data_IF_495809442449
#
_entry.id   IF_495809442449
#
_cell.length_a   1.000
_cell.length_b   1.000
_cell.length_c   1.000
_cell.angle_alpha   90.00
_cell.angle_beta   90.00
_cell.angle_gamma   90.00
#
_symmetry.space_group_name_H-M   'P 1'
#
loop_
_entity.id
_entity.type
_entity.pdbx_description
1 polymer ?
#
# COMPACT_ATOMS: atom_id res chain seq x y z
N UNK A 1 -18.36 -20.58 -9.49
CA UNK A 1 -17.59 -21.16 -9.40
C UNK A 1 -17.41 -21.05 -7.42
N UNK A 2 -17.80 -22.11 -6.66
CA UNK A 2 -17.60 -22.11 -5.09
C UNK A 2 -16.92 -20.30 -4.61
N UNK A 3 -17.82 -19.69 -4.02
CA UNK A 3 -17.32 -18.80 -3.07
C UNK A 3 -18.06 -19.17 -1.46
N UNK A 4 -17.02 -20.24 -1.36
CA UNK A 4 -17.04 -20.41 0.21
C UNK A 4 -16.41 -19.63 1.02
N UNK A 5 -16.77 -19.62 2.12
CA UNK A 5 -16.61 -18.87 3.41
C UNK A 5 -16.51 -17.10 3.09
N UNK A 6 -17.49 -16.62 3.59
CA UNK A 6 -17.01 -14.84 4.53
C UNK A 6 -15.89 -15.35 5.56
N UNK A 7 -14.73 -14.84 5.10
CA UNK A 7 -13.55 -14.87 6.07
C UNK A 7 -13.44 -13.90 6.51
N UNK A 8 -13.55 -13.79 8.03
CA UNK A 8 -13.28 -12.56 8.13
C UNK A 8 -12.35 -11.66 8.47
N UNK A 9 -11.87 -11.19 6.84
CA UNK A 9 -10.59 -10.70 6.45
C UNK A 9 -9.62 -11.08 6.65
N UNK A 10 -7.96 -10.84 5.95
CA UNK A 10 -6.97 -11.35 5.95
C UNK A 10 -6.22 -11.99 7.05
N UNK A 11 -5.91 -12.94 7.46
CA UNK A 11 -4.95 -13.04 8.69
C UNK A 11 -3.86 -12.34 8.66
N UNK A 12 -3.30 -12.61 10.17
CA UNK A 12 -1.92 -11.35 10.45
C UNK A 12 -1.10 -11.21 9.46
N UNK A 13 -0.46 -10.36 8.90
CA UNK A 13 0.38 -10.34 8.09
C UNK A 13 1.90 -9.58 8.36
N UNK A 14 2.99 -9.57 8.15
CA UNK A 14 3.85 -8.98 7.53
C UNK A 14 4.48 -8.53 6.53
N UNK A 15 5.33 -7.75 6.42
CA UNK A 15 6.13 -7.72 4.44
C UNK A 15 4.86 -8.03 3.54
N UNK A 16 3.63 -7.22 3.88
CA UNK A 16 3.27 -7.38 2.72
C UNK A 16 2.55 -5.76 2.14
N UNK A 17 2.00 -5.61 0.80
CA UNK A 17 1.92 -4.33 0.62
C UNK A 17 0.26 -4.07 0.47
N UNK A 18 0.25 -2.97 0.31
CA UNK A 18 -0.95 -2.88 -0.03
C UNK A 18 -1.11 -1.46 -0.92
N UNK A 19 -2.38 -0.79 -1.83
CA UNK A 19 -2.86 0.26 -2.34
C UNK A 19 -4.34 0.62 -2.05
N UNK A 20 -4.68 1.67 -1.95
CA UNK A 20 -6.37 1.98 -2.53
C UNK A 20 -6.56 2.67 -4.06
N UNK A 21 -7.85 2.05 -3.77
CA UNK A 21 -8.78 2.56 -5.42
C UNK A 21 -9.96 2.59 -5.05
N UNK A 22 -10.29 3.77 -4.69
CA UNK A 22 -11.43 4.54 -4.86
C UNK A 22 -11.89 4.00 -3.12
N UNK A 23 -13.40 3.23 -3.03
CA UNK A 23 -13.03 3.14 -1.43
C UNK A 23 -12.85 1.74 -1.46
N UNK A 24 -12.15 0.99 -2.52
CA UNK A 24 -11.59 -0.23 -1.97
C UNK A 24 -10.29 0.16 -0.78
N UNK A 25 -9.72 -0.72 0.12
CA UNK A 25 -8.64 -0.90 0.82
C UNK A 25 -7.93 -2.43 -0.05
N UNK A 26 -6.92 -2.62 -0.13
CA UNK A 26 -6.36 -3.70 -1.01
C UNK A 26 -4.78 -4.46 -0.46
N UNK A 27 -5.10 -5.37 0.01
CA UNK A 27 -3.51 -5.79 0.53
C UNK A 27 -3.16 -6.99 -0.18
N UNK A 28 -2.00 -7.14 -0.44
CA UNK A 28 -1.35 -8.19 -1.19
C UNK A 28 -0.25 -8.77 -0.35
N UNK A 29 -0.23 -10.28 -0.27
CA UNK A 29 1.16 -10.50 -0.11
C UNK A 29 1.47 -10.55 1.48
N UNK A 30 3.05 -11.15 2.06
CA UNK A 30 2.84 -11.05 3.50
C UNK A 30 3.39 -12.31 3.86
N UNK A 31 3.69 -12.50 4.84
CA UNK A 31 4.07 -13.61 5.84
C UNK A 31 3.26 -13.68 7.09
N UNK A 32 2.48 -14.87 7.44
CA UNK A 32 2.15 -15.02 8.78
C UNK A 32 3.07 -15.49 9.69
N UNK A 33 3.52 -14.87 10.19
CA UNK A 33 4.22 -15.33 11.39
C UNK A 33 4.25 -16.42 12.86
N UNK A 34 2.52 -16.54 12.87
CA UNK A 34 1.97 -16.93 13.57
C UNK A 34 2.18 -18.81 13.72
N UNK A 35 1.65 -18.50 11.67
CA UNK A 35 1.40 -20.50 11.42
C UNK A 35 2.83 -20.46 10.59
N UNK A 36 3.64 -19.58 10.82
CA UNK A 36 5.24 -19.90 9.96
C UNK A 36 4.35 -19.65 8.24
N UNK A 37 3.32 -19.32 7.55
CA UNK A 37 3.07 -19.25 5.97
C UNK A 37 3.47 -18.36 5.39
N UNK A 38 3.26 -18.32 4.30
CA UNK A 38 3.30 -17.21 3.20
C UNK A 38 2.05 -17.07 2.73
N UNK A 39 1.81 -15.35 2.54
CA UNK A 39 0.08 -15.12 2.42
C UNK A 39 -0.02 -15.10 1.25
N UNK A 40 -0.27 -15.83 0.07
CA UNK A 40 -0.20 -15.99 -1.34
C UNK A 40 -2.04 -15.55 -2.08
N UNK A 41 -2.16 -14.20 -1.52
CA UNK A 41 -3.08 -13.56 -1.74
C UNK A 41 -3.65 -12.85 -1.71
N UNK A 42 -4.92 -11.85 -2.50
CA UNK A 42 -5.06 -10.33 -2.48
C UNK A 42 -6.29 -10.46 -1.94
N UNK A 43 -6.83 -9.49 -1.19
CA UNK A 43 -7.62 -8.99 -0.56
C UNK A 43 -8.04 -7.79 -0.53
N UNK A 44 -9.94 -7.63 -1.07
CA UNK A 44 -10.07 -6.62 -1.02
C UNK A 44 -11.06 -5.99 -0.30
N UNK A 45 -10.74 -4.80 0.58
CA UNK A 45 -12.42 -4.73 1.50
C UNK A 45 -12.65 -3.19 1.12
N UNK A 46 -13.92 -3.65 0.74
CA UNK A 46 -15.17 -2.43 0.38
C UNK A 46 -15.10 -1.65 1.73
N UNK A 47 -14.62 -0.30 1.34
CA UNK A 47 -14.75 -0.31 2.83
C UNK A 47 -15.99 0.67 3.10
N UNK A 48 -17.33 0.74 2.42
CA UNK A 48 -18.70 1.12 2.07
C UNK A 48 -19.47 -0.18 3.25
N UNK A 49 -19.59 -1.28 2.64
CA UNK A 49 -20.31 -2.20 2.81
C UNK A 49 -19.51 -3.24 3.90
N UNK A 50 -18.33 -2.62 4.17
CA UNK A 50 -17.68 -3.30 4.79
C UNK A 50 -17.38 -5.44 4.83
N UNK A 51 -17.05 -5.42 3.76
CA UNK A 51 -17.27 -7.27 3.33
C UNK A 51 -15.59 -6.97 2.19
N UNK A 52 -15.11 -8.03 2.96
CA UNK A 52 -14.02 -8.68 2.27
C UNK A 52 -13.97 -9.58 1.45
N UNK A 53 -13.31 -9.38 0.45
CA UNK A 53 -13.05 -10.54 -0.95
C UNK A 53 -11.79 -11.01 -0.91
N UNK A 54 -11.23 -12.36 -1.13
CA UNK A 54 -9.90 -12.74 -0.87
C UNK A 54 -9.82 -13.46 -2.79
N UNK A 55 -9.40 -13.17 -3.61
CA UNK A 55 -8.56 -13.48 -4.94
C UNK A 55 -7.13 -14.33 -4.34
N UNK A 56 -7.26 -15.84 -5.00
CA UNK A 56 -6.18 -16.72 -5.01
C UNK A 56 -5.18 -15.47 -6.22
N UNK A 57 -3.59 -16.29 -5.56
CA UNK A 57 -2.97 -16.04 -6.57
C UNK A 57 -2.49 -16.49 -8.02
N UNK A 58 -2.28 -16.00 -9.23
CA UNK A 58 -1.39 -16.72 -10.35
C UNK A 58 -0.46 -17.61 -10.08
N UNK A 59 -0.27 -18.82 -10.58
CA UNK A 59 0.51 -19.50 -10.23
C UNK A 59 2.26 -18.77 -10.52
N UNK A 60 2.81 -18.19 -10.86
CA UNK A 60 3.57 -17.55 -11.42
C UNK A 60 4.26 -16.35 -10.53
N UNK A 61 3.52 -15.78 -9.06
CA UNK A 61 3.48 -15.33 -7.76
C UNK A 61 3.67 -16.03 -6.67
N UNK A 62 3.18 -17.31 -6.84
CA UNK A 62 2.89 -18.36 -5.25
C UNK A 62 4.57 -18.47 -4.64
N UNK A 63 5.36 -18.58 -5.31
CA UNK A 63 6.88 -18.25 -4.50
C UNK A 63 7.36 -16.80 -3.87
N UNK A 64 6.47 -15.80 -4.22
CA UNK A 64 7.14 -14.52 -4.29
C UNK A 64 6.38 -13.28 -3.05
N UNK A 65 5.87 -13.99 -2.32
CA UNK A 65 4.73 -12.63 -2.05
C UNK A 65 5.26 -11.89 -1.23
N UNK A 66 6.34 -11.72 -0.52
CA UNK A 66 6.87 -11.23 0.75
C UNK A 66 7.72 -9.93 0.35
N UNK A 67 7.50 -8.42 0.99
CA UNK A 67 8.50 -7.66 0.78
C UNK A 67 8.05 -7.15 -0.85
N UNK A 68 6.74 -7.54 -1.78
CA UNK A 68 6.67 -6.74 -3.37
C UNK A 68 6.05 -5.63 -2.51
N UNK A 69 5.89 -4.49 -4.01
CA UNK A 69 5.55 -3.25 -3.51
C UNK A 69 4.46 -3.06 -5.27
N UNK A 70 3.56 -2.59 -4.53
CA UNK A 70 2.20 -2.51 -5.53
C UNK A 70 2.10 -1.07 -5.32
N UNK A 71 1.29 -0.69 -6.95
CA UNK A 71 0.07 0.90 -6.70
C UNK A 71 -1.14 0.53 -7.77
N UNK A 72 -1.59 1.43 -7.86
CA UNK A 72 -2.26 1.50 -8.76
C UNK A 72 -2.67 2.89 -9.96
N UNK A 73 -3.32 2.12 -10.76
CA UNK A 73 -3.69 3.11 -12.31
C UNK A 73 -5.00 2.90 -11.95
N UNK A 74 -6.02 4.12 -11.98
CA UNK A 74 -7.46 3.47 -12.51
C UNK A 74 -7.81 2.41 -11.37
N UNK A 75 -8.59 1.72 -12.01
CA UNK A 75 -8.80 0.25 -11.87
C UNK A 75 -7.88 -0.51 -11.59
N UNK A 76 -7.15 -0.79 -12.01
CA UNK A 76 -6.00 -1.79 -12.42
C UNK A 76 -4.70 -1.37 -10.96
N UNK A 77 -4.30 -2.73 -10.61
CA UNK A 77 -3.80 -3.04 -9.63
C UNK A 77 -2.18 -3.69 -10.22
N UNK A 78 -0.62 -3.15 -9.33
CA UNK A 78 -0.01 -3.45 -10.18
C UNK A 78 1.41 -3.99 -9.16
N UNK A 79 1.50 -5.14 -9.05
CA UNK A 79 2.54 -5.85 -8.21
C UNK A 79 3.70 -6.22 -8.74
N UNK A 80 4.83 -5.82 -8.47
CA UNK A 80 6.03 -5.64 -8.76
C UNK A 80 7.00 -6.27 -7.88
N UNK A 81 7.96 -7.09 -8.12
CA UNK A 81 9.02 -7.95 -7.38
C UNK A 81 8.54 -8.81 -6.08
N UNK A 82 9.46 -8.95 -5.13
CA UNK A 82 9.26 -9.63 -4.36
C UNK A 82 9.63 -11.07 -3.95
N UNK A 83 9.86 -11.41 -2.51
CA UNK A 83 10.83 -12.64 -2.60
C UNK A 83 9.97 -13.81 -1.67
N UNK A 84 10.55 -14.94 -1.75
CA UNK A 84 10.03 -16.04 -0.87
C UNK A 84 11.04 -16.08 0.76
N UNK A 85 10.51 -16.57 1.52
CA UNK A 85 11.53 -16.77 2.77
C UNK A 85 12.01 -18.47 3.25
N UNK A 86 11.46 -18.93 2.19
CA UNK A 86 11.85 -20.57 2.23
C UNK A 86 13.55 -20.42 1.26
N UNK A 87 14.04 -21.41 1.66
CA UNK A 87 15.46 -21.50 0.90
C UNK A 87 14.85 -21.76 -0.50
N UNK A 88 15.95 -21.62 -1.48
CA UNK A 88 16.29 -21.67 -2.28
C UNK A 88 15.15 -20.97 -3.67
N UNK A 89 14.47 -19.98 -3.39
CA UNK A 89 14.07 -18.94 -4.04
C UNK A 89 14.36 -17.77 -4.42
N UNK A 90 14.32 -17.28 -5.52
CA UNK A 90 14.79 -15.92 -5.58
C UNK A 90 13.95 -15.08 -6.20
N UNK A 91 14.35 -13.73 -5.58
CA UNK A 91 13.67 -12.34 -5.68
C UNK A 91 12.90 -12.90 -7.31
N UNK A 92 11.75 -12.26 -7.63
CA UNK A 92 11.27 -11.61 -9.09
C UNK A 92 11.43 -10.45 -9.82
N UNK A 93 11.65 -10.15 -11.16
CA UNK A 93 11.05 -8.93 -11.09
C UNK A 93 10.09 -8.67 -12.19
N UNK A 94 8.72 -9.74 -11.95
CA UNK A 94 7.68 -9.94 -12.85
C UNK A 94 6.66 -9.17 -12.35
N UNK A 95 6.05 -8.49 -12.96
CA UNK A 95 4.95 -7.31 -13.28
C UNK A 95 3.91 -7.84 -13.43
N UNK A 96 3.48 -7.95 -12.36
CA UNK A 96 1.81 -8.48 -12.51
C UNK A 96 0.45 -7.40 -12.94
N UNK A 97 -0.76 -7.77 -13.16
CA UNK A 97 -1.66 -6.48 -12.93
C UNK A 97 -3.04 -7.32 -12.66
N UNK A 98 -3.64 -6.48 -11.64
CA UNK A 98 -4.95 -7.60 -11.17
C UNK A 98 -6.22 -6.09 -11.30
N UNK A 99 -7.12 -6.27 -12.15
CA UNK A 99 -8.20 -5.46 -12.66
C UNK A 99 -9.39 -5.66 -11.91
N UNK A 100 -9.75 -4.85 -10.88
CA UNK A 100 -10.33 -4.69 -9.97
C UNK A 100 -12.01 -4.86 -10.32
N UNK A 101 -12.47 -4.52 -11.52
CA UNK A 101 -13.60 -4.53 -12.21
C UNK A 101 -13.77 -6.15 -12.66
N UNK A 102 -13.02 -6.35 -13.49
CA UNK A 102 -13.60 -7.71 -14.11
C UNK A 102 -12.80 -9.09 -13.07
N UNK A 103 -12.20 -8.93 -12.24
CA UNK A 103 -11.62 -9.59 -11.09
C UNK A 103 -10.10 -10.33 -12.00
N UNK A 104 -9.79 -10.23 -12.62
CA UNK A 104 -8.80 -11.36 -13.25
C UNK A 104 -7.30 -10.32 -13.47
N UNK A 105 -6.51 -11.28 -13.41
CA UNK A 105 -5.20 -11.27 -13.30
C UNK A 105 -4.92 -11.19 -14.81
N UNK A 106 -3.46 -10.24 -15.17
CA UNK A 106 -2.84 -10.71 -16.30
C UNK A 106 -1.38 -10.63 -15.80
N UNK A 107 -0.03 -11.18 -16.45
CA UNK A 107 1.44 -11.02 -16.66
C UNK A 107 1.41 -10.32 -17.32
N UNK A 108 1.87 -8.70 -17.14
CA UNK A 108 2.24 -7.33 -17.66
C UNK A 108 3.44 -7.56 -18.38
N UNK A 109 4.15 -8.20 -17.75
CA UNK A 109 6.14 -8.01 -18.09
C UNK A 109 6.10 -9.72 -17.17
N UNK A 110 7.01 -10.80 -17.76
CA UNK A 110 6.91 -11.72 -17.31
C UNK A 110 8.27 -11.80 -16.60
N UNK A 111 8.66 -12.64 -15.55
CA UNK A 111 10.15 -13.07 -15.12
C UNK A 111 11.33 -12.88 -16.00
N UNK A 112 12.25 -12.26 -16.13
CA UNK A 112 13.54 -12.43 -16.59
C UNK A 112 14.82 -12.24 -16.03
N UNK A 113 15.72 -13.38 -16.18
CA UNK A 113 16.80 -13.36 -15.88
C UNK A 113 18.18 -12.60 -16.05
N UNK A 114 18.18 -11.49 -17.07
CA UNK A 114 19.11 -11.29 -17.62
C UNK A 114 19.23 -9.80 -17.11
N UNK A 115 20.30 -9.40 -17.08
CA UNK A 115 20.71 -8.33 -16.51
C UNK A 115 21.11 -7.34 -17.30
N UNK A 116 20.11 -6.63 -18.23
CA UNK A 116 20.11 -5.40 -19.40
C UNK A 116 20.27 -4.25 -18.14
N UNK A 117 20.52 -3.75 -18.06
CA UNK A 117 21.06 -2.07 -17.58
C UNK A 117 19.57 -1.44 -17.72
N UNK A 118 18.84 -1.46 -18.51
CA UNK A 118 17.46 -1.00 -18.59
C UNK A 118 16.32 -1.89 -17.94
N UNK A 119 16.64 -2.84 -17.33
CA UNK A 119 15.88 -3.34 -17.16
C UNK A 119 15.77 -3.70 -15.51
N UNK A 120 14.93 -3.58 -14.65
CA UNK A 120 14.72 -3.93 -13.21
C UNK A 120 15.47 -5.26 -12.89
N UNK A 121 16.50 -5.93 -12.32
CA UNK A 121 16.78 -7.16 -11.60
C UNK A 121 15.72 -7.74 -11.20
N UNK A 122 15.64 -8.86 -10.71
CA UNK A 122 14.43 -9.72 -9.48
C UNK A 122 14.81 -9.06 -8.00
N UNK A 123 13.91 -8.59 -7.56
CA UNK A 123 14.37 -7.65 -6.38
C UNK A 123 12.84 -7.34 -5.54
N UNK A 124 13.23 -7.19 -4.21
CA UNK A 124 12.45 -7.31 -3.18
C UNK A 124 12.28 -5.75 -2.38
N UNK A 125 11.65 -5.33 -1.47
CA UNK A 125 11.49 -3.84 -0.53
C UNK A 125 12.02 -2.55 -1.48
N UNK A 126 11.37 -2.73 -2.74
CA UNK A 126 11.30 -1.19 -3.25
C UNK A 126 9.98 -0.51 -3.26
N UNK A 127 10.12 0.69 -4.03
CA UNK A 127 9.03 1.58 -4.32
C UNK A 127 8.49 1.48 -5.67
N UNK A 128 7.26 1.07 -5.96
CA UNK A 128 6.47 1.46 -7.04
C UNK A 128 5.52 2.42 -6.95
N UNK A 129 4.97 3.17 -8.16
CA UNK A 129 4.68 4.44 -8.25
C UNK A 129 4.33 4.53 -9.42
N UNK A 130 2.68 5.25 -9.76
CA UNK A 130 2.46 6.11 -10.94
C UNK A 130 2.85 7.29 -11.45
N UNK A 131 3.08 7.45 -12.41
CA UNK A 131 2.76 8.51 -12.70
C UNK A 131 3.05 9.07 -14.48
N UNK A 132 1.97 9.94 -14.59
CA UNK A 132 1.53 9.81 -15.89
C UNK A 132 1.50 8.71 -16.92
N UNK A 133 0.81 8.02 -16.32
CA UNK A 133 0.14 6.25 -17.17
C UNK A 133 1.30 5.54 -17.30
N UNK A 134 2.46 6.22 -16.55
CA UNK A 134 3.64 5.30 -16.43
C UNK A 134 3.78 4.65 -15.21
N UNK A 135 4.45 3.44 -14.68
CA UNK A 135 5.23 3.30 -13.67
C UNK A 135 6.52 3.12 -13.72
N UNK A 136 7.16 3.49 -12.26
CA UNK A 136 8.06 3.32 -11.86
C UNK A 136 8.59 2.56 -10.51
N UNK A 137 9.48 2.26 -10.68
CA UNK A 137 10.24 1.47 -9.38
C UNK A 137 11.50 2.07 -8.40
N UNK A 138 11.60 2.10 -7.77
CA UNK A 138 12.75 2.94 -7.01
C UNK A 138 13.46 1.99 -5.91
N UNK A 139 14.47 2.14 -6.75
CA UNK A 139 15.36 0.84 -5.32
C UNK A 139 14.96 -0.46 -5.61
N UNK A 140 15.64 -1.15 -4.44
CA UNK A 140 15.29 -2.70 -4.20
C UNK A 140 16.17 -3.59 -3.85
N UNK A 141 15.96 -4.67 -3.22
CA UNK A 141 17.69 -5.54 -2.56
C UNK A 141 17.53 -6.90 -3.76
N UNK A 142 18.59 -6.69 -4.53
CA UNK A 142 18.98 -8.04 -4.97
C UNK A 142 19.80 -9.05 -4.51
N UNK A 143 19.71 -10.46 -4.21
CA UNK A 143 20.79 -10.79 -3.30
C UNK A 143 21.18 -10.16 -2.03
N UNK A 144 22.42 -9.88 -2.00
CA UNK A 144 23.36 -9.22 -0.77
C UNK A 144 23.09 -7.48 -1.10
N UNK A 145 23.36 -6.99 -2.05
CA UNK A 145 23.22 -5.83 -2.84
C UNK A 145 21.92 -4.72 -2.80
N UNK A 146 21.90 -3.46 -1.85
CA UNK A 146 21.00 -2.49 -2.81
C UNK A 146 21.10 -2.00 -3.62
N UNK A 147 20.08 -1.59 -4.40
CA UNK A 147 20.30 -1.32 -5.20
C UNK A 147 19.48 0.38 -5.42
N UNK A 148 20.60 1.26 -5.78
CA UNK A 148 19.89 2.31 -6.08
C UNK A 148 19.90 3.56 -7.30
N UNK A 149 18.56 2.66 -8.00
CA UNK A 149 18.36 2.91 -9.58
C UNK A 149 16.99 2.80 -9.62
N UNK A 150 16.30 3.79 -10.61
CA UNK A 150 14.78 4.55 -10.72
C UNK A 150 15.02 3.95 -12.30
N UNK A 151 13.65 2.69 -12.79
CA UNK A 151 13.46 2.40 -13.82
C UNK A 151 11.76 2.58 -13.88
N UNK A 152 11.61 2.99 -15.12
CA UNK A 152 10.40 3.28 -15.81
C UNK A 152 9.78 2.09 -16.62
N UNK A 153 8.70 1.68 -16.46
CA UNK A 153 7.75 0.74 -17.36
C UNK A 153 6.80 1.90 -18.10
N UNK A 154 6.62 1.36 -19.48
CA UNK A 154 5.68 2.13 -20.42
C UNK A 154 4.52 1.11 -20.82
N UNK A 155 3.72 1.38 -19.80
CA UNK A 155 2.43 -0.05 -20.19
C UNK A 155 1.93 -0.21 -21.76
N UNK A 156 1.90 0.53 -22.32
CA UNK A 156 1.43 0.38 -23.97
C UNK A 156 2.55 -0.02 -24.72
N UNK A 157 4.18 -0.32 -24.21
CA UNK A 157 4.97 -1.09 -25.45
C UNK A 157 5.57 -1.81 -24.50
N UNK A 158 5.06 -1.98 -22.68
CA UNK A 158 5.67 -3.11 -22.13
C UNK A 158 6.95 -3.40 -22.12
N UNK A 159 7.66 -2.32 -22.11
CA UNK A 159 9.14 -1.90 -22.06
C UNK A 159 9.73 -1.35 -20.76
N UNK A 160 10.78 -1.72 -20.00
CA UNK A 160 11.37 -0.96 -19.24
C UNK A 160 12.31 0.11 -19.82
N UNK A 161 12.68 1.14 -19.09
CA UNK A 161 14.01 1.73 -19.42
C UNK A 161 14.46 1.90 -18.02
N UNK A 162 15.91 2.96 -17.68
CA UNK A 162 16.50 3.12 -16.32
C UNK A 162 15.91 4.73 -17.11
N UNK A 163 15.85 5.61 -15.76
CA UNK A 163 15.64 6.89 -15.56
C UNK A 163 17.09 7.32 -15.17
N UNK A 164 17.50 8.21 -16.09
CA UNK A 164 18.55 9.06 -15.76
C UNK A 164 18.41 10.07 -14.37
N UNK A 165 19.22 9.30 -13.51
CA UNK A 165 19.53 10.52 -11.62
C UNK A 165 20.43 11.12 -11.77
N UNK A 166 20.42 12.31 -11.20
CA UNK A 166 21.11 13.45 -11.50
C UNK A 166 21.28 13.99 -9.82
N UNK A 167 22.26 14.93 -9.65
CA UNK A 167 22.59 15.03 -8.04
C UNK A 167 22.93 14.13 -6.70
N UNK A 168 23.28 14.26 -5.72
CA UNK A 168 23.02 13.40 -4.46
C UNK A 168 22.07 12.68 -4.20
N UNK A 169 21.91 11.20 -4.86
CA UNK A 169 20.79 10.06 -4.46
C UNK A 169 20.82 9.99 -3.40
N UNK A 170 19.69 9.84 -2.23
CA UNK A 170 19.68 9.50 -1.10
C UNK A 170 20.20 8.42 -0.91
N UNK A 171 20.88 7.46 -0.05
CA UNK A 171 20.97 6.42 0.71
C UNK A 171 19.74 6.14 1.49
N UNK A 172 18.69 5.13 1.05
CA UNK A 172 17.69 4.72 2.20
C UNK A 172 18.53 3.49 3.10
N UNK A 173 18.53 3.02 4.15
CA UNK A 173 18.64 1.95 5.02
C UNK A 173 18.09 0.99 4.69
N UNK A 174 16.80 0.95 5.37
CA UNK A 174 15.31 0.25 5.21
C UNK A 174 14.21 0.68 5.12
N UNK A 175 13.52 0.20 4.64
CA UNK A 175 11.93 1.02 3.90
C UNK A 175 12.64 2.20 3.20
N UNK A 176 11.72 1.77 2.18
CA UNK A 176 11.22 3.31 1.83
C UNK A 176 9.88 3.28 1.24
N UNK A 177 9.45 4.51 2.04
CA UNK A 177 8.10 5.11 1.24
C UNK A 177 8.01 6.90 0.61
N UNK A 178 7.20 6.51 -0.23
CA UNK A 178 7.06 8.01 -0.91
C UNK A 178 5.99 7.97 -1.83
N UNK A 179 5.45 9.21 -2.32
CA UNK A 179 4.40 9.46 -3.26
C UNK A 179 4.74 10.69 -4.40
N UNK A 180 4.29 10.67 -4.87
CA UNK A 180 4.22 11.77 -6.18
C UNK A 180 3.23 13.10 -6.24
N UNK A 181 3.81 14.38 -5.80
CA UNK A 181 3.12 15.30 -5.68
C UNK A 181 3.82 16.47 -6.79
N UNK A 182 3.12 17.16 -7.86
CA UNK A 182 3.41 17.89 -8.33
C UNK A 182 4.58 17.75 -9.61
N UNK A 183 4.46 16.43 -9.73
CA UNK A 183 5.99 15.60 -10.50
C UNK A 183 7.04 15.97 -9.76
N UNK A 184 7.29 15.70 -8.80
CA UNK A 184 7.94 15.14 -8.04
C UNK A 184 7.88 14.40 -6.95
N UNK A 185 8.89 13.35 -7.03
CA UNK A 185 8.41 12.23 -6.22
C UNK A 185 9.40 12.35 -4.63
N UNK A 186 8.77 12.52 -3.30
CA UNK A 186 9.16 12.87 -1.87
C UNK A 186 9.00 11.64 -1.53
N UNK A 187 10.69 11.38 -1.38
CA UNK A 187 10.91 9.91 -0.76
C UNK A 187 11.54 9.97 1.01
N UNK A 188 10.35 9.26 1.75
CA UNK A 188 10.87 9.03 3.76
C UNK A 188 11.23 7.89 3.43
N UNK A 189 12.70 7.12 4.08
CA UNK A 189 13.22 6.04 4.62
C UNK A 189 13.30 6.52 5.88
N UNK A 190 14.54 5.22 6.36
CA UNK A 190 15.10 5.00 7.13
C UNK A 190 16.80 5.38 7.05
N UNK A 191 17.14 6.27 8.07
CA UNK A 191 18.69 6.49 8.01
C UNK A 191 18.95 5.85 9.26
N UNK A 192 20.41 6.17 9.37
CA UNK A 192 21.04 5.52 10.43
C UNK A 192 20.23 6.18 12.01
N UNK A 193 20.02 5.27 13.09
CA UNK A 193 19.63 5.79 14.26
C UNK A 193 19.90 7.40 14.53
N UNK A 194 19.63 8.53 15.07
CA UNK A 194 19.80 9.24 16.00
C UNK A 194 20.09 10.51 14.59
N UNK A 195 19.80 10.88 13.33
CA UNK A 195 20.27 11.43 12.27
C UNK A 195 19.14 12.60 11.90
N UNK A 196 18.20 12.61 12.83
CA UNK A 196 16.94 13.55 13.09
C UNK A 196 16.15 13.47 11.62
N UNK A 197 15.85 12.30 10.73
CA UNK A 197 16.11 11.99 9.61
C UNK A 197 14.48 12.73 9.35
N UNK A 198 13.90 13.42 10.25
CA UNK A 198 12.55 13.78 9.18
C UNK A 198 12.72 15.25 9.35
N UNK A 199 13.70 15.60 9.66
CA UNK A 199 14.45 16.92 9.55
C UNK A 199 14.64 17.39 7.91
N UNK A 200 14.70 16.92 6.82
CA UNK A 200 14.79 17.11 5.60
C UNK A 200 14.12 16.06 4.70
N UNK A 201 13.81 15.73 3.63
CA UNK A 201 12.96 15.28 2.47
C UNK A 201 13.69 15.36 1.40
N UNK A 202 13.98 13.60 0.63
CA UNK A 202 14.78 13.46 -0.22
C UNK A 202 13.61 13.87 -1.10
N UNK A 203 13.94 14.77 -2.22
CA UNK A 203 12.71 15.28 -3.25
C UNK A 203 13.93 14.58 -5.32
N UNK A 204 12.69 13.90 -5.94
CA UNK A 204 13.47 13.81 -7.31
C UNK A 204 12.60 14.51 -8.22
N UNK A 205 12.58 15.26 -8.65
CA UNK A 205 12.63 16.32 -9.58
C UNK A 205 12.38 15.80 -11.19
N UNK A 206 11.16 14.94 -11.44
CA UNK A 206 11.13 14.68 -12.91
C UNK A 206 11.07 15.61 -14.42
N UNK A 207 11.17 16.78 -14.07
CA UNK A 207 11.73 17.71 -14.99
C UNK A 207 13.19 17.74 -15.22
N UNK A 208 13.72 18.06 -14.31
CA UNK A 208 15.20 17.81 -14.45
C UNK A 208 16.08 16.79 -13.93
N UNK A 209 15.29 15.59 -13.15
CA UNK A 209 15.76 14.33 -13.40
C UNK A 209 17.26 14.65 -11.98
N UNK A 210 16.58 15.29 -11.17
CA UNK A 210 17.43 15.46 -9.80
C UNK A 210 17.25 15.60 -8.71
N UNK A 211 17.99 14.64 -7.99
CA UNK A 211 17.88 14.44 -6.85
C UNK A 211 18.17 15.91 -6.14
N UNK A 212 17.50 16.46 -5.11
CA UNK A 212 17.36 17.50 -4.02
C UNK A 212 17.04 16.79 -2.41
N UNK A 213 17.90 17.28 -1.73
CA UNK A 213 17.28 17.53 -0.03
C UNK A 213 16.65 18.86 0.45
N UNK A 214 15.88 18.45 1.08
CA UNK A 214 14.89 20.05 1.47
C UNK A 214 14.49 19.79 3.08
N UNK A 215 14.91 20.76 3.40
CA UNK A 215 14.26 20.95 4.83
C UNK A 215 12.88 21.06 5.32
N UNK A 216 12.59 20.34 6.21
CA UNK A 216 11.14 20.51 6.59
C UNK A 216 11.00 21.01 8.07
N UNK A 217 9.89 21.84 8.17
CA UNK A 217 9.56 22.77 9.10
C UNK A 217 8.73 22.45 10.06
N UNK A 218 7.97 22.84 10.94
CA UNK A 218 7.33 22.98 12.00
C UNK A 218 6.81 23.83 12.96
N UNK A 219 5.72 24.31 12.95
CA UNK A 219 5.21 25.77 13.88
C UNK A 219 5.43 25.55 15.62
N UNK A 220 5.54 24.27 15.75
CA UNK A 220 5.74 23.92 17.06
C UNK A 220 7.18 23.15 17.65
N UNK A 221 8.24 23.02 16.42
CA UNK A 221 9.58 23.00 16.56
C UNK A 221 9.70 21.71 17.03
N UNK A 222 8.65 20.79 16.87
CA UNK A 222 8.99 19.47 17.31
C UNK A 222 8.49 18.51 16.09
N UNK A 223 8.90 17.30 15.54
CA UNK A 223 9.03 16.56 14.64
C UNK A 223 9.31 15.12 15.18
N UNK A 224 8.52 14.23 14.34
CA UNK A 224 8.23 12.92 14.46
C UNK A 224 10.27 12.41 14.90
N UNK A 225 10.24 10.99 15.87
CA UNK A 225 11.58 10.77 16.62
C UNK A 225 11.53 9.93 15.70
N UNK A 226 12.93 9.72 15.68
CA UNK A 226 13.87 8.95 14.86
C UNK A 226 13.26 7.17 15.13
N UNK A 227 12.79 6.65 14.36
CA UNK A 227 12.23 5.27 14.34
C UNK A 227 12.18 4.35 13.55
N UNK A 228 12.25 2.94 13.09
CA UNK A 228 12.43 2.03 12.38
C UNK A 228 10.65 0.93 11.92
N UNK A 229 10.58 0.82 10.80
CA UNK A 229 9.25 -0.29 11.20
C UNK A 229 7.56 0.59 11.19
N UNK A 230 8.22 2.00 11.19
CA UNK A 230 6.91 2.87 10.77
C UNK A 230 6.36 3.02 9.21
N UNK A 231 4.98 3.04 9.48
CA UNK A 231 3.99 2.88 8.12
C UNK A 231 3.91 4.76 7.47
N UNK A 232 3.73 4.50 6.43
CA UNK A 232 2.98 6.17 5.84
C UNK A 232 1.63 5.83 4.78
N UNK A 233 0.62 6.48 4.90
CA UNK A 233 -0.18 6.75 3.88
C UNK A 233 -0.08 8.04 3.32
N UNK A 234 -0.35 8.40 1.69
CA UNK A 234 -0.29 9.33 1.40
C UNK A 234 -1.72 9.95 0.95
N UNK A 235 -2.57 11.04 0.61
CA UNK A 235 -3.38 11.73 -0.48
C UNK A 235 -3.24 12.71 -0.68
N UNK A 236 -3.50 13.13 -1.62
CA UNK A 236 -3.53 14.60 -2.30
C UNK A 236 -1.83 15.17 -1.95
N UNK A 237 -1.80 16.29 -1.45
CA UNK A 237 -0.58 16.92 -0.85
C UNK A 237 0.00 16.34 0.39
N UNK A 238 -0.71 15.62 1.58
CA UNK A 238 -0.87 14.96 2.34
C UNK A 238 0.10 13.43 3.00
N UNK A 239 1.10 13.78 3.62
CA UNK A 239 1.60 12.49 4.19
C UNK A 239 1.02 12.06 5.20
N UNK A 240 0.39 11.04 6.16
CA UNK A 240 0.34 10.70 7.83
C UNK A 240 1.52 9.43 8.04
N UNK A 241 2.11 9.57 9.13
CA UNK A 241 3.39 8.49 9.74
C UNK A 241 2.39 7.93 11.15
N UNK A 242 2.81 6.69 11.06
CA UNK A 242 2.86 6.20 12.57
C UNK A 242 3.22 4.68 12.79
N UNK A 243 3.12 4.56 14.27
CA UNK A 243 3.23 3.55 14.31
C UNK A 243 5.42 3.60 14.72
N UNK A 244 5.81 2.17 14.50
CA UNK A 244 7.52 1.79 14.92
C UNK A 244 8.10 2.20 15.55
N UNK A 245 9.51 1.49 16.00
CA UNK A 245 10.36 1.75 16.96
C UNK A 245 11.55 2.12 17.35
N UNK A 246 11.75 3.11 18.51
CA UNK A 246 12.52 3.52 18.56
C UNK A 246 14.05 2.45 19.44
N UNK A 247 15.15 2.35 19.55
CA UNK A 247 15.70 1.47 21.13
C UNK A 247 15.14 1.38 22.42
N UNK A 248 14.43 2.51 22.78
CA UNK A 248 13.42 3.14 24.22
C UNK A 248 12.21 2.77 23.86
N UNK A 249 11.26 3.14 22.90
CA UNK A 249 10.15 3.38 22.74
C UNK A 249 9.17 2.71 21.46
N UNK A 250 8.23 2.23 21.75
CA UNK A 250 6.89 1.83 20.50
C UNK A 250 6.08 2.78 20.41
N UNK A 251 6.10 3.29 19.07
CA UNK A 251 5.30 4.62 18.95
C UNK A 251 3.33 4.02 18.08
N UNK A 252 2.73 5.09 18.69
CA UNK A 252 1.48 4.94 18.55
C UNK A 252 0.56 6.14 17.90
N UNK A 253 1.65 7.08 17.94
CA UNK A 253 1.79 8.86 17.38
C UNK A 253 1.16 9.04 15.95
N UNK A 254 0.52 9.65 15.52
CA UNK A 254 0.31 9.73 14.25
C UNK A 254 0.69 11.71 13.99
N UNK A 255 1.76 11.54 12.72
CA UNK A 255 2.32 12.86 12.56
C UNK A 255 1.34 13.08 10.90
N UNK A 256 1.82 14.29 10.68
CA UNK A 256 1.07 14.45 8.91
C UNK A 256 2.16 15.62 8.15
N UNK A 257 2.29 15.27 7.68
CA UNK A 257 2.86 16.47 6.87
C UNK A 257 2.22 17.28 5.31
N UNK A 258 2.44 18.23 4.92
CA UNK A 258 1.88 19.07 3.82
C UNK A 258 3.03 18.52 3.02
N UNK A 259 3.01 18.23 1.89
CA UNK A 259 3.47 18.71 0.37
C UNK A 259 4.15 19.04 0.10
N UNK A 260 3.39 20.39 0.06
CA UNK A 260 3.55 21.80 -0.59
C UNK A 260 4.45 22.23 0.56
N UNK A 261 4.14 22.77 1.66
CA UNK A 261 4.91 23.75 2.91
C UNK A 261 6.03 22.74 3.57
N UNK A 262 5.97 21.35 3.21
CA UNK A 262 7.15 20.88 4.16
C UNK A 262 6.84 21.06 5.28
N UNK A 263 5.80 21.01 5.90
CA UNK A 263 5.40 21.45 7.70
C UNK A 263 4.81 20.30 7.85
N UNK A 264 5.29 19.72 9.35
CA UNK A 264 5.10 18.93 10.23
C UNK A 264 4.38 19.23 10.86
N UNK A 265 2.95 18.05 11.52
CA UNK A 265 2.44 18.55 12.23
C UNK A 265 1.96 17.04 13.23
N UNK A 266 2.14 17.16 14.23
CA UNK A 266 1.55 15.50 15.49
C UNK A 266 0.00 15.92 15.56
N UNK A 267 -0.93 14.73 15.04
CA UNK A 267 -2.23 14.88 15.64
C UNK A 267 -2.67 14.83 16.72
N UNK A 268 -3.65 15.50 17.23
CA UNK A 268 -4.14 15.11 19.07
C UNK A 268 -4.56 13.89 19.05
N UNK A 269 -4.83 12.86 18.36
CA UNK A 269 -5.26 11.32 17.91
C UNK A 269 -3.89 10.74 17.66
N UNK A 270 -4.15 9.40 18.53
CA UNK A 270 -3.13 7.98 18.12
C UNK A 270 -3.61 6.82 17.38
N UNK A 271 -3.12 5.56 17.12
CA UNK A 271 -3.35 4.55 17.23
C UNK A 271 -4.17 3.73 18.89
N UNK A 272 -5.11 2.84 18.73
CA UNK A 272 -5.30 2.59 19.63
C UNK A 272 -3.72 1.60 20.41
N UNK A 273 -3.14 0.86 20.14
CA UNK A 273 -1.90 0.78 20.30
C UNK A 273 -0.54 1.04 19.24
N UNK A 274 0.54 0.79 19.67
CA UNK A 274 1.79 1.32 19.65
C UNK A 274 2.08 -0.15 18.58
N UNK A 275 2.45 0.09 17.04
CA UNK A 275 2.84 -0.92 15.81
C UNK A 275 3.69 -0.88 15.24
N UNK A 276 4.38 -1.63 14.69
CA UNK A 276 5.63 -1.53 13.76
C UNK A 276 5.26 -2.62 12.66
N UNK A 277 5.55 -2.63 11.81
CA UNK A 277 5.35 -3.32 10.39
C UNK A 277 3.71 -3.42 9.82
N UNK A 278 3.01 -2.51 10.44
CA UNK A 278 1.72 -2.29 9.84
C UNK A 278 2.05 -1.30 8.37
N UNK A 279 0.30 -1.60 7.67
CA UNK A 279 0.06 -1.09 6.57
C UNK A 279 -0.95 -0.19 6.83
N UNK A 280 -0.75 1.28 6.41
CA UNK A 280 -1.60 2.10 6.48
C UNK A 280 -1.78 2.57 4.97
N UNK A 281 -3.47 3.06 5.13
CA UNK A 281 -3.63 3.50 3.99
C UNK A 281 -5.25 4.82 4.37
N UNK A 282 -4.81 6.16 3.34
CA UNK A 282 -5.89 7.00 3.75
C UNK A 282 -6.97 6.62 2.49
N UNK A 283 -8.39 6.62 2.64
CA UNK A 283 -9.31 6.56 1.77
C UNK A 283 -10.76 8.06 1.87
N UNK A 284 -10.46 8.53 1.14
CA UNK A 284 -11.79 9.04 0.67
C UNK A 284 -11.26 10.82 1.46
N UNK A 285 -9.67 10.52 1.81
CA UNK A 285 -9.19 11.63 3.09
C UNK A 285 -10.02 11.50 4.51
N UNK A 286 -11.16 11.05 4.58
CA UNK A 286 -11.88 10.95 5.59
C UNK A 286 -11.11 10.09 6.17
N UNK A 287 -10.54 8.57 6.12
CA UNK A 287 -10.17 7.57 6.84
C UNK A 287 -8.95 7.32 6.63
N UNK A 288 -8.17 7.05 7.80
CA UNK A 288 -6.86 6.53 8.12
C UNK A 288 -7.20 5.34 8.47
N UNK A 289 -6.75 4.12 7.49
CA UNK A 289 -6.93 2.97 8.17
C UNK A 289 -5.59 2.60 8.31
N UNK A 290 -5.24 1.62 9.19
CA UNK A 290 -4.13 0.85 9.91
C UNK A 290 -4.23 -0.33 10.26
N UNK A 291 -3.75 -1.36 9.16
CA UNK A 291 -3.48 -2.48 8.87
C UNK A 291 -2.56 -3.99 9.15
N UNK A 292 -2.50 -4.87 10.26
CA UNK A 292 -1.37 -5.61 10.34
C UNK A 292 -0.54 -5.45 11.47
N UNK A 293 1.03 -5.68 11.08
CA UNK A 293 1.81 -5.49 12.10
C UNK A 293 1.92 -6.07 13.70
N UNK A 294 2.71 -5.92 14.35
CA UNK A 294 3.00 -6.19 15.57
C UNK A 294 2.84 -5.18 16.62
N UNK A 295 2.02 -5.54 17.62
CA UNK A 295 2.76 -4.97 19.15
C UNK A 295 3.70 -5.26 19.82
N UNK A 296 3.67 -4.12 20.92
CA UNK A 296 5.08 -4.22 22.16
C UNK A 296 5.47 -5.71 22.74
N UNK A 297 4.12 -7.11 22.68
CA UNK A 297 3.70 -7.93 23.08
C UNK A 297 4.85 -9.05 21.79
N UNK A 298 4.41 -8.65 21.02
CA UNK A 298 4.80 -9.43 19.60
C UNK A 298 3.55 -10.23 19.26
N UNK A 299 2.45 -9.65 19.73
CA UNK A 299 1.29 -9.73 19.05
C UNK A 299 0.92 -9.27 17.70
N UNK A 300 0.65 -10.31 16.83
CA UNK A 300 0.47 -10.00 15.49
C UNK A 300 -0.68 -9.90 15.74
N UNK A 301 -1.52 -8.46 15.18
CA UNK A 301 -2.75 -8.00 14.70
C UNK A 301 -3.24 -8.58 12.95
N UNK A 302 -4.27 -8.85 13.05
CA UNK A 302 -5.05 -8.71 11.58
C UNK A 302 -6.17 -7.75 11.99
N UNK A 303 -6.09 -7.14 13.18
CA UNK A 303 -7.11 -5.74 13.25
C UNK A 303 -7.57 -4.95 12.33
N UNK A 304 -8.55 -4.57 11.44
CA UNK A 304 -8.54 -3.32 10.57
C UNK A 304 -8.92 -2.36 11.58
N UNK A 305 -7.72 -0.94 12.13
CA UNK A 305 -7.84 0.04 13.08
C UNK A 305 -8.57 1.45 12.08
N UNK A 306 -9.53 2.02 12.39
CA UNK A 306 -10.22 3.14 11.34
C UNK A 306 -10.23 4.39 12.41
N UNK A 307 -9.44 5.51 11.34
CA UNK A 307 -9.48 7.40 12.10
C UNK A 307 -10.19 7.99 11.60
N UNK A 308 -11.04 8.85 12.32
CA UNK A 308 -11.64 9.82 10.94
C UNK A 308 -10.64 10.59 11.17
N UNK A 309 -9.97 11.36 10.21
CA UNK A 309 -9.35 12.63 9.85
C UNK A 309 -9.99 13.71 9.60
N UNK A 310 -11.41 13.53 9.18
CA UNK A 310 -11.88 14.87 8.79
C UNK A 310 -13.50 14.14 8.49
N UNK A 311 -14.71 15.14 8.59
CA UNK A 311 -15.67 14.20 8.81
C UNK A 311 -16.12 13.76 7.49
N UNK A 312 -16.84 12.42 7.46
CA UNK A 312 -16.92 12.24 5.83
C UNK A 312 -18.15 12.90 5.23
N UNK A 313 -18.56 12.55 4.38
CA UNK A 313 -19.56 13.10 3.11
C UNK A 313 -21.12 12.40 3.76
N UNK A 314 -21.77 12.77 3.98
CA UNK A 314 -23.53 12.96 4.54
C UNK A 314 -23.74 11.21 3.05
N UNK A 315 -23.26 11.85 1.79
CA UNK A 315 -23.40 10.85 0.92
C UNK A 315 -22.68 9.81 1.72
N UNK A 316 -21.51 9.46 1.52
CA UNK A 316 -21.11 8.30 1.99
C UNK A 316 -21.58 7.63 3.14
N UNK A 317 -21.86 8.71 4.09
CA UNK A 317 -22.71 7.79 5.63
C UNK A 317 -23.95 7.03 5.28
N UNK A 318 -24.96 7.48 4.49
CA UNK A 318 -25.97 6.95 3.32
C UNK A 318 -25.42 5.57 3.07
N UNK A 319 -24.18 5.76 2.26
CA UNK A 319 -24.19 4.27 1.25
C UNK A 319 -23.98 3.37 2.25
N UNK A 320 -22.77 3.87 3.32
CA UNK A 320 -22.43 3.00 4.84
C UNK A 320 -23.78 2.05 5.48
N UNK A 321 -25.15 2.97 5.60
CA UNK A 321 -25.89 2.44 6.16
C UNK A 321 -26.84 1.82 5.84
N UNK A 322 -26.87 2.07 3.98
CA UNK A 322 -27.51 1.47 3.78
C UNK A 322 -27.21 0.20 3.25
N UNK A 323 -25.51 0.03 2.83
CA UNK A 323 -25.37 -1.37 2.80
C UNK A 323 -25.07 -1.91 4.41
N UNK A 324 -25.09 -1.09 5.01
CA UNK A 324 -24.63 -2.53 6.28
C UNK A 324 -25.94 -2.15 7.05
N UNK A 325 -26.95 -1.98 6.45
CA UNK A 325 -28.51 -2.44 7.11
C UNK A 325 -29.01 -4.05 6.97
N UNK A 326 -29.59 -4.60 7.93
CA UNK A 326 -29.98 -5.80 7.60
C UNK A 326 -31.17 -5.72 6.76
N UNK A 327 -31.83 -4.62 6.37
CA UNK A 327 -32.40 -4.50 5.86
C UNK A 327 -32.61 -4.22 4.01
N UNK A 328 -31.16 -4.28 3.45
CA UNK A 328 -30.76 -4.26 2.64
C UNK A 328 -31.79 -4.42 0.98
N UNK A 329 -32.07 -5.59 1.57
CA UNK A 329 -33.05 -6.06 0.28
C UNK A 329 -34.63 -5.11 0.37
N UNK A 330 -34.83 -4.34 1.04
CA UNK A 330 -36.34 -3.88 1.32
C UNK A 330 -35.70 -2.77 0.78
N UNK A 331 -34.31 -1.72 0.89
CA UNK A 331 -33.87 -0.54 0.92
C UNK A 331 -33.26 -1.03 -1.06
N UNK A 332 -32.59 -2.04 -1.73
CA UNK A 332 -32.50 -2.30 -3.20
C UNK A 332 -33.96 -2.10 -4.33
N UNK A 333 -35.50 -1.84 -3.91
CA UNK A 333 -36.38 -1.55 -4.43
C UNK A 333 -36.54 -0.50 -4.49
N UNK A 334 -36.35 0.29 -3.83
CA UNK A 334 -36.69 1.91 -3.77
C UNK A 334 -35.28 2.74 -3.70
N UNK A 335 -34.46 1.86 -3.87
CA UNK A 335 -33.05 2.71 -4.33
C UNK A 335 -33.12 3.03 -5.89
N UNK A 336 -32.43 4.11 -6.02
CA UNK A 336 -32.03 5.00 -7.85
C UNK A 336 -31.12 3.66 -8.57
N UNK A 337 -31.77 3.77 -9.57
CA UNK A 337 -30.41 2.47 -10.58
C UNK A 337 -29.12 3.21 -10.38
N UNK A 338 -29.01 4.22 -10.49
CA UNK A 338 -27.43 4.69 -10.53
C UNK A 338 -26.89 4.28 -8.66
N UNK A 339 -27.60 4.28 -7.86
CA UNK A 339 -26.80 3.41 -6.60
C UNK A 339 -27.13 2.54 -6.54
N UNK A 340 -27.85 1.91 -6.94
CA UNK A 340 -27.87 0.22 -7.19
C UNK A 340 -26.44 -0.51 -8.10
N UNK A 341 -26.17 0.28 -8.89
CA UNK A 341 -25.02 0.20 -9.98
C UNK A 341 -24.01 0.23 -8.73
N UNK A 342 -23.47 1.55 -8.20
CA UNK A 342 -22.58 1.75 -7.81
C UNK A 342 -22.49 1.06 -6.52
N UNK A 343 -23.50 0.38 -6.14
CA UNK A 343 -23.34 -0.27 -5.10
C UNK A 343 -23.05 -2.06 -5.50
N UNK A 344 -23.08 -2.39 -6.61
CA UNK A 344 -23.05 -3.39 -6.87
C UNK A 344 -24.03 -4.64 -6.86
N UNK A 345 -25.61 -3.92 -6.63
CA UNK A 345 -26.77 -4.32 -5.72
C UNK A 345 -27.38 -5.15 -6.68
N UNK A 346 -27.10 -5.30 -8.07
CA UNK A 346 -27.83 -5.86 -9.29
C UNK A 346 -27.84 -7.53 -9.42
N UNK A 347 -27.23 -8.15 -8.78
CA UNK A 347 -27.09 -9.08 -8.68
C UNK A 347 -27.46 -10.22 -8.08
N UNK A 348 -28.73 -10.68 -8.38
CA UNK A 348 -29.71 -11.50 -7.34
C UNK A 348 -28.10 -13.37 -7.34
N UNK A 349 -27.65 -13.50 -6.04
CA UNK A 349 -27.43 -14.86 -6.09
C UNK A 349 -28.99 -15.60 -6.29
N UNK A 350 -28.99 -16.42 -7.39
CA UNK A 350 -30.03 -17.54 -7.39
C UNK A 350 -29.96 -18.06 -5.74
N UNK A 351 -31.55 -18.09 -4.79
CA UNK A 351 -31.93 -19.13 -3.91
C UNK A 351 -31.54 -20.11 -4.35
N UNK A 352 -30.83 -20.41 -3.51
CA UNK A 352 -30.62 -22.12 -3.61
C UNK A 352 -31.77 -22.51 -2.39
N UNK A 353 -33.07 -22.40 -2.55
CA UNK A 353 -34.11 -23.14 -1.74
C UNK A 353 -35.06 -23.90 -2.72
N UNK A 354 -35.05 -24.61 -3.37
CA UNK A 354 -36.81 -25.34 -4.23
C UNK A 354 -35.64 -26.48 -4.75
N UNK A 355 -35.59 -27.87 -3.88
CA UNK A 355 -36.01 -29.01 -4.42
C UNK A 355 -36.01 -29.68 -3.30
N UNK A 356 -37.35 -30.00 -2.88
CA UNK A 356 -37.56 -31.59 -2.42
C UNK A 356 -37.20 -32.38 -1.99
#
# INVERSE_FOLDING_TARGET
MNLRNEHTGPKNRLYHCGTTVREFLIIYGGYDCKEGVECNDLWIHNTINGVWKQYPTPIELKDTPVSSSICAIGNVVYIFGGQCLQDNHRPTNSLISFDINTATWKTVYPHTGGFDRGIPPPMYGNLIFSLNGSLYVLEGIHGLEKLNALYKFYLRTSTWSLVEQKGRKPLFVVGIFGTVFNNQLYCFGSSLPESDRFRDVSIFDFSTNTWTSRATTSKCQRYPSDRSNESFAFYSKFGYMSGGESLSELYSDIWKIDLESLEWSKMDYTLKKAVCDHYMAVIDECYLYSYGGFDTNLNYSNSLERIILRPPTLYRLCLQSICRSPNIRIYRQSLPPSIMDELNLNDDEPSIDGQN
#
